data_IF_781517325026
#
_entry.id   IF_781517325026
#
_cell.length_a   1.000
_cell.length_b   1.000
_cell.length_c   1.000
_cell.angle_alpha   90.00
_cell.angle_beta   90.00
_cell.angle_gamma   90.00
#
_symmetry.space_group_name_H-M   'P 1'
#
loop_
_entity.id
_entity.type
_entity.pdbx_description
1 polymer ?
#
# COMPACT_ATOMS: atom_id res chain seq x y z
N UNK A 1 18.30 -6.50 11.55
CA UNK A 1 16.58 -6.05 10.98
C UNK A 1 16.16 -6.83 10.07
N UNK A 2 15.41 -8.07 10.03
CA UNK A 2 15.21 -8.46 9.08
C UNK A 2 14.47 -7.45 7.66
N UNK A 3 15.34 -7.71 6.77
CA UNK A 3 15.35 -6.79 4.94
C UNK A 3 14.00 -7.23 4.52
N UNK A 4 12.89 -6.29 4.58
CA UNK A 4 11.74 -6.83 3.52
C UNK A 4 12.48 -6.77 2.51
N UNK A 5 11.75 -7.54 1.28
CA UNK A 5 12.12 -7.81 0.22
C UNK A 5 10.54 -7.03 -0.73
N UNK A 6 10.54 -6.22 -1.21
CA UNK A 6 9.13 -5.17 -2.06
C UNK A 6 9.14 -6.04 -3.28
N UNK A 7 8.15 -7.00 -3.39
CA UNK A 7 8.11 -7.24 -4.67
C UNK A 7 6.74 -6.45 -5.67
N UNK A 8 6.86 -6.09 -6.81
CA UNK A 8 5.69 -5.29 -7.29
C UNK A 8 5.24 -6.27 -8.05
N UNK A 9 3.97 -6.24 -8.43
CA UNK A 9 2.97 -7.49 -9.20
C UNK A 9 2.35 -6.69 -10.34
N UNK A 10 1.39 -5.30 -9.88
CA UNK A 10 0.65 -4.73 -10.98
C UNK A 10 0.69 -3.31 -10.76
N UNK A 11 0.62 -2.40 -11.21
CA UNK A 11 -0.15 -1.30 -11.04
C UNK A 11 -0.44 -0.67 -12.02
N UNK A 12 -1.61 0.59 -12.14
CA UNK A 12 -2.16 1.30 -12.73
C UNK A 12 -1.53 2.58 -12.80
N UNK A 13 -0.55 3.58 -12.40
CA UNK A 13 -0.04 4.94 -11.61
C UNK A 13 0.96 5.21 -12.15
N UNK A 14 1.56 5.80 -12.50
CA UNK A 14 2.94 6.52 -12.85
C UNK A 14 4.06 5.69 -11.90
N UNK A 15 5.31 6.08 -12.86
CA UNK A 15 6.58 5.21 -12.58
C UNK A 15 6.99 5.90 -10.62
N UNK A 16 6.92 7.29 -10.90
CA UNK A 16 7.34 7.96 -9.97
C UNK A 16 6.12 7.91 -8.84
N UNK A 17 5.00 7.91 -9.10
CA UNK A 17 4.13 7.39 -7.90
C UNK A 17 4.26 6.04 -7.42
N UNK A 18 4.64 4.81 -8.16
CA UNK A 18 5.24 3.84 -7.83
C UNK A 18 6.04 3.40 -6.69
N UNK A 19 7.65 4.14 -7.27
CA UNK A 19 8.68 4.45 -6.08
C UNK A 19 8.22 4.82 -5.28
N UNK A 20 8.13 6.21 -4.91
CA UNK A 20 7.35 7.03 -3.95
C UNK A 20 6.48 5.97 -2.66
N UNK A 21 5.69 5.32 -3.14
CA UNK A 21 4.87 4.43 -2.54
C UNK A 21 5.32 3.20 -2.22
N UNK A 22 6.00 2.25 -3.05
CA UNK A 22 6.89 1.19 -2.41
C UNK A 22 7.59 1.60 -1.45
N UNK A 23 8.48 3.02 -1.62
CA UNK A 23 9.43 3.61 -0.11
C UNK A 23 8.71 3.91 0.83
N UNK A 24 7.20 4.29 1.02
CA UNK A 24 6.70 4.77 1.73
C UNK A 24 5.81 3.20 2.69
N UNK A 25 6.01 2.61 2.02
CA UNK A 25 5.61 1.09 2.57
C UNK A 25 6.62 0.49 2.96
N UNK A 26 7.78 0.63 2.72
CA UNK A 26 8.82 -0.20 3.69
C UNK A 26 9.25 1.02 4.54
N UNK A 27 9.31 2.15 4.56
CA UNK A 27 9.21 2.94 5.99
C UNK A 27 8.29 2.40 7.10
N UNK A 28 7.29 2.54 6.77
CA UNK A 28 5.71 2.13 7.66
C UNK A 28 5.43 0.72 8.07
N UNK A 29 6.10 -0.13 7.44
CA UNK A 29 6.54 -1.60 7.67
C UNK A 29 7.50 -1.72 9.12
N UNK A 30 8.88 -0.83 9.04
CA UNK A 30 9.76 -0.60 10.07
C UNK A 30 9.52 -0.20 10.85
N UNK A 31 8.47 1.03 10.86
CA UNK A 31 7.52 2.02 12.03
C UNK A 31 6.77 0.81 13.04
N UNK A 32 5.89 0.10 11.93
CA UNK A 32 5.00 -0.63 12.81
C UNK A 32 5.58 -1.94 12.77
N UNK A 33 6.15 -2.44 12.63
CA UNK A 33 6.51 -3.95 12.82
C UNK A 33 5.27 -5.04 12.37
N UNK A 34 4.70 -6.25 13.06
CA UNK A 34 3.77 -6.86 12.28
C UNK A 34 2.43 -6.34 12.42
N UNK A 35 1.87 -5.31 12.90
CA UNK A 35 0.74 -4.75 13.27
C UNK A 35 0.24 -4.46 11.98
N UNK A 36 -0.19 -5.55 10.56
CA UNK A 36 -0.94 -5.27 9.73
C UNK A 36 -2.52 -3.82 9.97
N UNK A 37 -3.03 -3.94 11.29
CA UNK A 37 -3.93 -2.86 10.75
C UNK A 37 -3.16 -1.44 11.26
N UNK A 38 -1.83 -1.03 11.73
CA UNK A 38 -1.34 0.29 12.41
C UNK A 38 -0.72 0.63 10.77
N UNK A 39 -0.35 -0.34 10.20
CA UNK A 39 0.15 -0.23 8.54
C UNK A 39 -0.55 0.24 7.33
N UNK A 40 -2.04 -0.65 7.98
CA UNK A 40 -3.25 0.05 6.86
C UNK A 40 -3.29 1.43 6.93
N UNK A 41 -3.85 1.41 8.15
CA UNK A 41 -4.52 2.89 8.52
C UNK A 41 -3.01 4.14 8.15
N UNK A 42 -2.15 3.91 8.38
CA UNK A 42 -0.63 4.72 8.01
C UNK A 42 -0.69 4.84 6.87
N UNK A 43 -0.68 3.96 5.67
CA UNK A 43 -0.98 4.11 4.49
C UNK A 43 -1.77 4.63 4.44
N UNK A 44 -3.26 4.06 4.10
CA UNK A 44 -3.89 4.50 3.72
C UNK A 44 -4.14 6.27 4.11
N UNK A 45 -3.94 7.03 5.11
CA UNK A 45 -4.15 7.83 5.23
C UNK A 45 -3.10 8.77 4.73
N UNK A 46 -1.50 8.25 4.40
CA UNK A 46 -0.14 9.46 3.58
C UNK A 46 -1.04 8.89 2.36
N UNK A 47 -1.77 8.53 1.74
CA UNK A 47 -1.98 8.16 0.08
C UNK A 47 -2.96 9.19 -0.50
N UNK A 48 -4.23 9.48 1.40
CA UNK A 48 -4.99 10.30 0.97
C UNK A 48 -4.54 11.51 1.22
N UNK A 49 -3.95 12.13 2.12
CA UNK A 49 -3.26 13.55 2.21
C UNK A 49 -2.27 13.54 0.68
N UNK A 50 -1.46 12.52 0.25
CA UNK A 50 -0.05 12.60 -0.59
C UNK A 50 -1.21 12.97 -2.17
N UNK A 51 -2.13 12.03 -2.47
CA UNK A 51 -2.45 11.96 -3.86
C UNK A 51 -3.70 12.19 -3.87
N UNK A 52 -4.89 12.84 -2.90
CA UNK A 52 -5.96 13.15 -3.15
C UNK A 52 -6.88 11.80 -2.08
N UNK A 53 -8.48 12.48 -1.62
CA UNK A 53 -9.29 11.10 -1.28
C UNK A 53 -9.25 9.97 -1.93
N UNK A 54 -10.05 9.15 -0.75
CA UNK A 54 -10.53 7.44 -1.59
C UNK A 54 -9.97 6.41 -1.94
N UNK A 55 -8.75 6.74 -1.40
CA UNK A 55 -7.34 5.17 -1.63
C UNK A 55 -8.18 4.38 -0.34
N UNK A 56 -8.32 3.09 -0.56
CA UNK A 56 -8.26 2.00 0.41
C UNK A 56 -7.24 1.00 0.56
N UNK A 57 -6.70 0.87 1.20
CA UNK A 57 -5.65 -0.64 1.11
C UNK A 57 -6.15 -1.55 2.18
N UNK A 58 -5.18 -2.41 1.42
CA UNK A 58 -5.70 -4.24 2.03
C UNK A 58 -4.53 -4.50 2.25
N UNK A 59 -4.47 -5.33 3.57
CA UNK A 59 -3.08 -5.64 3.94
C UNK A 59 -3.38 -7.17 4.50
N UNK A 60 -2.41 -8.52 4.01
CA UNK A 60 -2.37 -9.44 5.06
C UNK A 60 -1.87 -10.68 4.21
N UNK A 61 -1.89 -11.91 4.52
CA UNK A 61 -0.87 -13.00 3.90
C UNK A 61 -1.44 -13.30 2.56
N UNK A 62 -0.26 -13.72 1.76
CA UNK A 62 -0.49 -14.29 0.42
C UNK A 62 -1.14 -15.34 0.70
N UNK A 63 -1.95 -15.32 -0.03
CA UNK A 63 -3.28 -16.53 -0.75
C UNK A 63 -4.84 -16.23 0.53
N UNK A 64 -4.85 -14.99 0.97
CA UNK A 64 -6.07 -14.63 1.76
C UNK A 64 -6.98 -13.63 1.08
N UNK A 65 -6.68 -13.23 -0.26
CA UNK A 65 -7.55 -12.04 -0.77
C UNK A 65 -7.47 -12.45 -2.38
N UNK A 66 -8.94 -12.40 -2.56
CA UNK A 66 -9.11 -12.09 -4.31
C UNK A 66 -9.75 -11.16 -4.23
N UNK A 67 -9.34 -10.12 -4.67
CA UNK A 67 -9.63 -8.65 -4.68
C UNK A 67 -10.10 -8.64 -6.24
N UNK A 68 -11.30 -8.07 -6.16
CA UNK A 68 -12.33 -7.88 -7.50
C UNK A 68 -12.57 -6.07 -7.38
N UNK A 69 -12.02 -5.03 -8.10
CA UNK A 69 -12.27 -3.86 -8.04
C UNK A 69 -12.90 -3.46 -9.15
N UNK A 70 -13.78 -2.35 -9.50
CA UNK A 70 -14.64 -1.87 -11.17
C UNK A 70 -13.97 -0.72 -10.60
N UNK A 71 -13.45 0.10 -11.76
CA UNK A 71 -13.09 1.22 -12.01
C UNK A 71 -14.79 1.88 -12.33
N UNK A 72 -15.45 2.55 -11.47
CA UNK A 72 -16.55 3.12 -11.91
C UNK A 72 -15.96 4.46 -12.65
N UNK A 73 -15.72 4.79 -14.02
CA UNK A 73 -15.35 6.02 -15.03
C UNK A 73 -17.28 7.09 -14.75
N UNK A 74 -16.87 8.01 -13.91
CA UNK A 74 -18.18 8.33 -14.12
C UNK A 74 -18.34 9.39 -15.46
#
# INVERSE_FOLDING_TARGET
MPRWEVEHQYSGITDVMKTNILSTISTTIDLHGSSMLNIAKALTKWLNETYGNYWTVVIGKPGQFNIDFTYAES
#
